data_IF_774138588530
#
_entry.id   IF_774138588530
#
_cell.length_a   1.000
_cell.length_b   1.000
_cell.length_c   1.000
_cell.angle_alpha   90.00
_cell.angle_beta   90.00
_cell.angle_gamma   90.00
#
_symmetry.space_group_name_H-M   'P 1'
#
loop_
_entity.id
_entity.type
_entity.pdbx_description
1 polymer ?
#
# COMPACT_ATOMS: atom_id res chain seq x y z
N UNK A 1 12.40 0.81 -5.26
CA UNK A 1 13.29 -0.36 -5.78
C UNK A 1 12.81 -0.69 -7.03
N UNK A 2 13.35 -1.35 -7.74
CA UNK A 2 12.70 -2.20 -9.42
C UNK A 2 11.81 -3.00 -8.57
N UNK A 3 12.23 -4.02 -7.72
CA UNK A 3 11.03 -5.08 -7.27
C UNK A 3 10.14 -4.15 -6.62
N UNK A 4 9.81 -3.80 -6.29
CA UNK A 4 8.73 -2.39 -5.53
C UNK A 4 8.10 -2.17 -6.96
N UNK A 5 8.76 -1.29 -7.83
CA UNK A 5 7.71 -0.62 -8.49
C UNK A 5 7.39 -1.79 -9.68
N UNK A 6 7.93 -2.90 -9.91
CA UNK A 6 7.47 -3.96 -10.65
C UNK A 6 6.52 -4.77 -10.10
N UNK A 7 6.16 -5.00 -8.60
CA UNK A 7 5.13 -5.43 -8.13
C UNK A 7 3.64 -4.64 -8.14
N UNK A 8 4.07 -2.96 -7.86
CA UNK A 8 3.12 -2.41 -8.20
C UNK A 8 2.54 -1.87 -9.46
N UNK A 9 3.06 -2.07 -10.37
CA UNK A 9 2.76 -1.96 -11.63
C UNK A 9 1.86 -3.27 -11.82
N UNK A 10 2.46 -4.33 -11.60
CA UNK A 10 1.54 -5.56 -12.11
C UNK A 10 0.22 -5.93 -10.96
N UNK A 11 0.37 -5.42 -9.91
CA UNK A 11 -0.91 -5.24 -9.31
C UNK A 11 -1.94 -4.04 -9.62
N UNK A 12 -1.51 -2.88 -10.34
CA UNK A 12 -2.20 -2.05 -11.23
C UNK A 12 -2.87 -2.46 -12.32
N UNK A 13 -2.08 -3.34 -13.24
CA UNK A 13 -2.74 -3.79 -14.53
C UNK A 13 -3.24 -4.46 -14.65
N UNK A 14 -3.35 -5.46 -13.54
CA UNK A 14 -4.52 -6.53 -13.04
C UNK A 14 -5.76 -6.15 -12.16
N UNK A 15 -5.70 -4.77 -11.86
CA UNK A 15 -6.91 -3.98 -11.01
C UNK A 15 -7.45 -3.41 -12.51
N UNK A 16 -7.11 -3.16 -13.32
CA UNK A 16 -7.81 -1.86 -14.54
C UNK A 16 -8.06 -3.07 -15.54
N UNK A 17 -7.49 -4.35 -15.86
CA UNK A 17 -7.66 -5.26 -17.17
C UNK A 17 -8.61 -7.13 -16.41
N UNK A 18 -8.20 -6.72 -14.99
CA UNK A 18 -8.90 -8.49 -14.20
C UNK A 18 -8.20 -9.35 -14.84
N UNK A 19 -7.05 -9.16 -16.00
CA UNK A 19 -5.69 -10.35 -16.26
C UNK A 19 -4.56 -9.99 -15.74
N UNK A 20 -3.95 -11.06 -15.33
CA UNK A 20 -2.65 -11.08 -14.75
C UNK A 20 -1.70 -10.78 -16.09
N UNK A 21 -1.09 -9.79 -16.31
CA UNK A 21 -0.36 -9.23 -17.38
C UNK A 21 1.10 -10.51 -17.30
N UNK A 22 1.30 -11.55 -17.46
CA UNK A 22 1.80 -12.07 -16.94
C UNK A 22 3.69 -11.93 -17.80
N UNK A 23 3.41 -10.97 -18.68
CA UNK A 23 5.09 -10.18 -18.95
C UNK A 23 4.25 -9.60 -20.06
N UNK A 24 3.89 -8.65 -19.52
CA UNK A 24 3.48 -7.04 -19.75
C UNK A 24 5.06 -6.51 -20.55
N UNK A 25 5.47 -6.36 -21.55
CA UNK A 25 6.44 -5.84 -22.24
C UNK A 25 7.35 -4.56 -21.35
N UNK A 26 6.15 -3.99 -20.39
CA UNK A 26 6.58 -3.02 -19.78
C UNK A 26 7.19 -3.30 -17.98
N UNK A 27 6.77 -4.60 -17.61
CA UNK A 27 7.34 -5.21 -16.40
C UNK A 27 8.74 -5.56 -17.09
N UNK A 28 8.65 -6.65 -18.14
CA UNK A 28 10.01 -7.09 -18.27
C UNK A 28 11.21 -6.17 -18.70
N UNK A 29 10.37 -4.86 -19.24
CA UNK A 29 11.87 -3.63 -19.47
C UNK A 29 12.17 -3.02 -17.97
N UNK A 30 11.51 -3.36 -16.87
CA UNK A 30 11.94 -3.00 -15.28
C UNK A 30 13.15 -3.89 -15.18
N UNK A 31 13.51 -5.05 -15.39
CA UNK A 31 14.20 -5.96 -14.96
C UNK A 31 15.48 -5.68 -16.12
N UNK A 32 15.19 -5.55 -17.35
CA UNK A 32 16.54 -5.11 -18.13
C UNK A 32 17.83 -6.26 -17.52
N UNK A 33 17.45 -7.43 -17.48
CA UNK A 33 18.51 -8.50 -17.22
C UNK A 33 19.16 -8.48 -16.03
N UNK A 34 18.60 -7.96 -14.94
CA UNK A 34 18.66 -8.33 -14.27
C UNK A 34 18.15 -9.56 -12.58
N UNK A 35 18.53 -10.84 -12.90
CA UNK A 35 18.01 -12.11 -12.88
C UNK A 35 17.70 -12.03 -11.33
N UNK A 36 18.47 -11.84 -10.39
CA UNK A 36 18.45 -11.66 -8.81
C UNK A 36 16.86 -10.68 -8.68
N UNK A 37 16.83 -9.94 -9.47
CA UNK A 37 15.69 -9.07 -8.69
C UNK A 37 14.50 -10.01 -9.58
N UNK A 38 14.45 -10.24 -10.47
CA UNK A 38 13.44 -11.30 -11.31
C UNK A 38 13.25 -12.49 -10.70
N UNK A 39 13.90 -13.20 -10.00
CA UNK A 39 13.53 -14.15 -9.57
C UNK A 39 12.72 -13.70 -8.19
N UNK A 40 13.38 -12.91 -7.00
CA UNK A 40 12.81 -12.55 -6.13
C UNK A 40 11.14 -12.04 -6.59
N UNK A 41 10.65 -11.11 -7.81
CA UNK A 41 9.78 -10.90 -8.37
C UNK A 41 8.77 -12.06 -8.32
N UNK A 42 9.16 -12.96 -9.55
CA UNK A 42 8.25 -14.48 -9.44
C UNK A 42 8.00 -15.14 -8.82
N UNK A 43 8.98 -14.94 -7.04
CA UNK A 43 8.21 -15.61 -5.92
C UNK A 43 7.15 -14.69 -5.27
N UNK A 44 7.18 -13.50 -5.62
CA UNK A 44 6.16 -12.59 -4.98
C UNK A 44 4.79 -13.05 -5.59
N UNK A 45 4.94 -13.07 -6.63
CA UNK A 45 3.71 -13.20 -7.73
C UNK A 45 2.56 -14.18 -7.44
N UNK A 46 2.68 -15.60 -6.81
CA UNK A 46 1.66 -16.44 -6.81
C UNK A 46 1.44 -15.50 -5.31
N UNK A 47 1.99 -14.49 -4.17
CA UNK A 47 1.57 -14.17 -3.20
C UNK A 47 0.63 -12.96 -3.29
N UNK A 48 0.65 -12.82 -4.26
CA UNK A 48 -0.77 -11.62 -4.79
C UNK A 48 -1.19 -11.78 -5.50
N UNK A 49 -1.43 -13.17 -6.11
CA UNK A 49 -2.92 -13.73 -6.25
C UNK A 49 -3.61 -14.49 -5.75
N UNK A 50 -2.63 -14.68 -4.16
CA UNK A 50 -3.53 -15.75 -3.26
C UNK A 50 -4.32 -14.85 -2.53
N UNK A 51 -3.46 -12.86 -2.28
CA UNK A 51 -4.22 -11.83 -1.67
C UNK A 51 -5.51 -11.45 -2.66
N UNK A 52 -6.02 -11.64 -3.80
CA UNK A 52 -6.88 -11.08 -4.60
C UNK A 52 -7.65 -12.19 -4.43
N UNK A 53 -7.53 -13.36 -4.36
CA UNK A 53 -8.11 -14.90 -4.41
C UNK A 53 -9.61 -14.35 -2.81
N UNK A 54 -8.42 -14.01 -1.36
CA UNK A 54 -9.08 -14.47 -0.51
C UNK A 54 -9.61 -12.82 -0.25
N UNK A 55 -9.52 -11.82 -1.07
CA UNK A 55 -10.48 -10.55 -0.62
C UNK A 55 -11.62 -10.43 -1.78
N UNK A 56 -11.28 -11.08 -3.16
CA UNK A 56 -12.28 -10.77 -4.09
C UNK A 56 -13.91 -11.42 -3.28
N UNK A 57 -14.88 -10.58 -3.45
CA UNK A 57 -16.05 -10.80 -2.69
C UNK A 57 -16.55 -9.57 -1.93
N UNK A 58 -14.92 -9.63 -1.15
CA UNK A 58 -15.23 -8.43 -0.03
C UNK A 58 -14.68 -7.42 0.04
N UNK A 59 -13.77 -6.93 -1.27
CA UNK A 59 -13.26 -5.78 -1.42
C UNK A 59 -13.58 -5.61 -2.86
N UNK A 60 -14.04 -4.26 -3.29
CA UNK A 60 -13.87 -4.03 -4.52
C UNK A 60 -13.23 -2.79 -4.83
N UNK A 61 -11.97 -3.07 -5.71
CA UNK A 61 -11.76 -2.17 -6.40
C UNK A 61 -12.34 -0.60 -6.51
N UNK A 62 -11.58 0.50 -6.47
CA UNK A 62 -12.47 1.80 -6.77
C UNK A 62 -11.18 2.29 -7.35
N UNK A 63 -10.10 2.59 -7.12
CA UNK A 63 -9.26 3.38 -7.88
C UNK A 63 -7.85 2.72 -7.39
N UNK A 64 -6.56 2.52 -8.55
CA UNK A 64 -5.46 2.63 -8.58
C UNK A 64 -4.60 3.77 -8.37
N UNK A 65 -3.54 4.31 -7.78
CA UNK A 65 -2.46 5.17 -7.98
C UNK A 65 -3.29 6.35 -7.53
N UNK A 66 -4.24 6.56 -6.78
CA UNK A 66 -4.71 8.10 -6.71
C UNK A 66 -3.80 8.99 -5.80
N UNK A 67 -3.91 9.96 -6.58
CA UNK A 67 -3.06 11.50 -6.11
C UNK A 67 -3.79 11.83 -5.16
N UNK A 68 -3.33 12.62 -4.04
CA UNK A 68 -3.98 12.89 -3.41
C UNK A 68 -2.98 14.44 -2.91
N UNK A 69 -3.53 15.60 -3.05
CA UNK A 69 -2.99 16.69 -2.55
C UNK A 69 -3.03 17.76 -1.56
N UNK A 70 -2.83 18.94 -0.93
CA UNK A 70 -3.29 19.41 -0.38
C UNK A 70 -2.50 21.19 -0.43
N UNK A 71 -3.02 21.79 -1.11
CA UNK A 71 -2.13 23.32 -1.82
C UNK A 71 -1.83 24.17 0.09
N UNK A 72 -2.82 24.21 0.64
CA UNK A 72 -2.34 25.14 1.88
C UNK A 72 -1.29 24.10 2.89
N UNK A 73 -0.88 22.93 2.45
CA UNK A 73 -0.02 22.61 3.21
C UNK A 73 1.47 22.66 2.18
N UNK A 74 1.02 22.43 1.17
CA UNK A 74 1.69 22.45 -0.05
C UNK A 74 2.59 20.80 0.05
N UNK A 75 1.75 19.58 0.04
CA UNK A 75 2.24 18.13 0.13
C UNK A 75 1.03 17.39 -0.86
N UNK A 76 1.50 16.62 -1.04
CA UNK A 76 0.70 15.58 -2.39
C UNK A 76 1.39 14.25 -2.29
N UNK A 77 0.83 13.45 -2.51
CA UNK A 77 1.18 11.87 -2.08
C UNK A 77 0.13 11.13 -3.46
N UNK A 78 0.51 9.71 -2.91
CA UNK A 78 -0.29 8.80 -3.57
C UNK A 78 -0.66 7.90 -2.73
N UNK A 79 -1.74 6.84 -3.10
CA UNK A 79 -2.28 5.94 -2.36
C UNK A 79 -2.50 4.74 -3.48
N UNK A 80 -1.68 3.80 -2.93
CA UNK A 80 -1.49 2.63 -3.98
C UNK A 80 -3.04 1.72 -4.76
N UNK A 81 -3.89 1.82 -3.56
CA UNK A 81 -4.94 1.46 -4.02
C UNK A 81 -6.27 1.59 -2.81
N UNK A 82 -7.44 2.63 -3.34
CA UNK A 82 -8.48 2.32 -2.69
C UNK A 82 -9.84 1.32 -3.36
N UNK A 83 -10.18 0.86 -1.89
CA UNK A 83 -10.95 -0.40 -1.90
C UNK A 83 -12.40 0.09 -1.40
N UNK A 84 -13.75 -0.37 -2.15
CA UNK A 84 -14.81 -0.15 -1.06
C UNK A 84 -14.81 -1.50 -0.26
N UNK A 85 -14.93 -1.37 0.69
CA UNK A 85 -15.27 -2.86 1.28
C UNK A 85 -16.73 -3.16 1.56
N UNK A 86 -17.30 -4.23 1.28
CA UNK A 86 -18.76 -4.39 1.24
C UNK A 86 -19.35 -4.43 2.79
N UNK A 87 -18.62 -4.95 3.51
CA UNK A 87 -19.14 -5.51 4.97
C UNK A 87 -19.68 -4.11 6.25
N UNK A 88 -18.70 -3.21 5.90
CA UNK A 88 -18.78 -1.92 6.76
C UNK A 88 -19.05 -0.65 5.86
N UNK A 89 -19.38 -0.68 4.56
CA UNK A 89 -19.84 0.34 3.69
C UNK A 89 -18.57 1.77 3.74
N UNK A 90 -17.67 1.37 4.09
CA UNK A 90 -16.67 2.26 3.65
C UNK A 90 -15.10 2.18 2.88
N UNK A 91 -14.45 3.13 2.37
CA UNK A 91 -13.26 3.10 1.77
C UNK A 91 -12.45 2.68 2.42
N UNK A 92 -11.61 2.27 1.84
CA UNK A 92 -10.17 1.98 2.83
C UNK A 92 -9.09 2.73 2.28
N UNK A 93 -8.36 2.94 2.90
CA UNK A 93 -6.34 2.76 1.81
C UNK A 93 -5.63 1.65 1.91
N UNK A 94 -5.29 0.98 1.02
CA UNK A 94 -4.63 -0.21 0.94
C UNK A 94 -3.31 -0.27 0.38
N UNK A 95 -1.86 0.12 0.80
CA UNK A 95 -0.61 0.04 0.71
C UNK A 95 0.38 -1.23 0.35
N UNK A 96 0.94 -1.12 -1.01
CA UNK A 96 1.84 -2.54 -1.10
C UNK A 96 3.10 -2.19 -1.01
N UNK A 97 3.63 -3.43 0.20
CA UNK A 97 5.14 -3.59 0.51
C UNK A 97 6.08 -4.52 0.33
N UNK A 98 7.25 -4.33 -0.34
CA UNK A 98 7.41 -5.30 -0.98
C UNK A 98 9.40 -5.02 0.21
N UNK A 99 9.63 -4.90 0.97
CA UNK A 99 10.30 -4.36 2.14
C UNK A 99 11.15 -6.27 2.79
N UNK A 100 12.37 -6.07 3.14
CA UNK A 100 12.79 -7.22 3.43
C UNK A 100 12.06 -7.37 4.69
N UNK A 101 11.71 -6.18 5.59
CA UNK A 101 10.86 -6.45 7.04
C UNK A 101 10.57 -5.10 7.06
N UNK A 102 9.30 -5.18 7.91
CA UNK A 102 8.57 -4.26 8.73
C UNK A 102 8.57 -4.90 9.84
N UNK A 103 8.87 -3.42 10.80
CA UNK A 103 8.99 -3.32 12.07
C UNK A 103 7.61 -2.84 12.53
N UNK A 104 7.32 -3.81 13.45
CA UNK A 104 5.92 -3.36 13.95
C UNK A 104 6.21 -2.79 15.57
N UNK A 105 7.45 -2.56 15.87
CA UNK A 105 8.00 -1.70 17.45
C UNK A 105 9.49 -1.14 17.08
N UNK A 106 9.37 -0.24 17.63
CA UNK A 106 10.95 0.10 17.95
C UNK A 106 11.22 0.80 19.23
N UNK A 107 12.14 0.74 19.28
CA UNK A 107 12.58 1.51 21.18
C UNK A 107 13.17 2.73 20.87
N UNK A 108 13.28 3.56 19.39
CA UNK A 108 13.15 4.63 18.78
C UNK A 108 12.66 5.25 18.97
N UNK A 109 12.26 6.96 18.94
CA UNK A 109 10.93 7.30 19.12
C UNK A 109 11.12 8.15 17.92
N UNK A 110 10.01 8.81 17.48
CA UNK A 110 10.28 10.09 15.97
C UNK A 110 10.30 11.45 17.74
N UNK A 111 10.78 12.12 16.60
CA UNK A 111 11.02 13.71 17.35
C UNK A 111 9.32 14.25 17.93
N UNK A 112 9.64 15.70 18.92
CA UNK A 112 9.02 16.42 18.99
C UNK A 112 8.29 17.43 17.58
N UNK A 113 6.80 17.77 17.00
CA UNK A 113 5.52 17.29 18.83
C UNK A 113 5.27 15.38 18.97
N UNK A 114 5.43 14.78 17.93
CA UNK A 114 4.91 13.68 17.92
C UNK A 114 5.86 12.16 18.69
N UNK A 115 6.57 13.09 19.49
CA UNK A 115 7.61 11.96 20.05
C UNK A 115 7.05 10.41 20.81
N UNK A 116 5.79 10.61 21.42
CA UNK A 116 5.17 9.17 21.92
C UNK A 116 5.06 8.44 20.79
N UNK A 117 5.27 8.71 19.44
CA UNK A 117 5.41 7.45 18.64
C UNK A 117 6.55 7.34 18.12
N UNK A 118 6.47 5.47 17.74
CA UNK A 118 7.94 4.64 17.32
C UNK A 118 7.79 5.18 16.01
N UNK A 119 9.23 5.15 15.66
CA UNK A 119 10.07 4.86 14.43
C UNK A 119 9.70 3.91 13.67
N UNK A 120 8.79 2.46 14.61
CA UNK A 120 8.74 1.52 13.77
C UNK A 120 8.20 1.55 12.19
N UNK A 121 8.44 1.24 11.51
CA UNK A 121 7.71 1.18 10.09
C UNK A 121 6.90 1.31 9.97
N UNK A 122 5.70 0.28 10.47
CA UNK A 122 4.49 0.20 10.55
C UNK A 122 3.86 1.57 10.83
N UNK A 123 4.64 2.55 12.43
CA UNK A 123 4.31 3.62 12.29
C UNK A 123 4.24 4.46 11.68
N UNK A 124 5.25 4.66 10.83
CA UNK A 124 5.96 5.70 9.87
C UNK A 124 5.03 5.58 8.71
N UNK A 125 4.76 4.45 8.37
CA UNK A 125 3.59 4.29 7.47
C UNK A 125 2.54 4.89 7.70
N UNK A 126 1.77 4.40 8.36
CA UNK A 126 0.50 4.52 9.70
C UNK A 126 0.17 6.27 9.56
N UNK A 127 1.29 6.84 10.15
CA UNK A 127 1.17 8.30 10.08
C UNK A 127 1.10 9.03 8.10
N UNK A 128 1.46 8.33 7.69
CA UNK A 128 1.61 8.79 6.28
C UNK A 128 0.07 8.57 5.60
N UNK A 129 -0.27 7.31 5.85
CA UNK A 129 -1.68 7.11 5.65
C UNK A 129 -2.70 8.11 6.70
N UNK A 130 -2.84 8.34 7.81
CA UNK A 130 -3.91 9.27 8.17
C UNK A 130 -3.46 10.76 7.61
N UNK A 131 -2.26 10.77 7.61
CA UNK A 131 -2.34 12.06 6.76
C UNK A 131 -2.94 11.95 5.06
N UNK A 132 -2.79 10.98 4.45
CA UNK A 132 -3.94 10.87 3.10
C UNK A 132 -5.38 10.82 3.32
N UNK A 133 -5.52 10.51 4.27
CA UNK A 133 -7.22 10.29 5.11
C UNK A 133 -7.30 11.70 5.12
N UNK A 134 -7.06 12.21 5.63
CA UNK A 134 -7.31 13.65 6.21
C UNK A 134 -7.11 14.70 5.22
N UNK A 135 -6.25 14.38 3.92
CA UNK A 135 -6.30 15.11 3.10
C UNK A 135 -7.82 14.58 2.22
N UNK A 136 -7.73 13.62 1.96
CA UNK A 136 -9.43 13.09 1.25
C UNK A 136 -10.39 13.49 1.82
N UNK A 137 -10.20 13.17 3.15
CA UNK A 137 -11.73 14.11 4.11
C UNK A 137 -11.91 15.44 3.82
N UNK A 138 -10.72 16.44 3.95
CA UNK A 138 -10.75 17.62 4.24
C UNK A 138 -11.12 18.10 2.41
N UNK A 139 -11.32 17.58 1.18
CA UNK A 139 -11.26 17.73 0.08
C UNK A 139 -12.44 17.23 -0.24
N UNK A 140 -13.04 15.87 0.03
CA UNK A 140 -14.76 15.08 -0.01
C UNK A 140 -15.18 15.02 0.86
N UNK A 141 -16.43 14.51 0.45
CA UNK A 141 -17.29 14.13 1.34
C UNK A 141 -17.25 12.59 1.70
N UNK A 142 -16.34 12.30 1.02
CA UNK A 142 -16.02 10.26 0.92
C UNK A 142 -15.76 9.33 2.46
N UNK A 143 -16.82 8.60 3.01
CA UNK A 143 -16.36 8.00 3.89
C UNK A 143 -15.24 6.94 4.18
N UNK A 144 -13.87 7.64 5.08
CA UNK A 144 -13.22 6.47 4.74
C UNK A 144 -13.02 5.55 6.03
N UNK A 145 -12.86 4.36 5.90
CA UNK A 145 -12.73 3.76 7.16
C UNK A 145 -10.82 3.42 7.29
N UNK A 146 -10.56 2.00 7.35
CA UNK A 146 -9.08 1.47 8.00
C UNK A 146 -8.15 2.06 6.86
N UNK A 147 -6.89 2.07 7.12
CA UNK A 147 -5.97 1.76 6.26
C UNK A 147 -5.15 0.45 6.55
N UNK A 148 -4.76 0.22 5.34
CA UNK A 148 -3.54 -1.33 6.01
C UNK A 148 -2.76 -1.66 4.72
N UNK A 149 -1.65 -2.00 5.13
CA UNK A 149 -0.34 -2.60 4.60
C UNK A 149 -0.54 -3.89 4.06
N UNK A 150 -0.38 -4.23 2.86
CA UNK A 150 0.18 -5.77 2.41
C UNK A 150 1.46 -6.25 2.34
N UNK A 151 1.80 -6.67 2.84
CA UNK A 151 3.44 -7.11 3.00
C UNK A 151 3.65 -8.26 2.06
N UNK A 152 4.35 -7.84 0.70
CA UNK A 152 4.60 -9.00 0.08
C UNK A 152 5.89 -9.34 0.40
N UNK A 153 6.78 -10.53 0.58
CA UNK A 153 8.19 -10.71 0.53
C UNK A 153 8.22 -12.25 0.18
N UNK A 154 9.19 -12.28 -0.57
CA UNK A 154 9.89 -14.10 -1.50
C UNK A 154 10.40 -14.58 -0.37
N UNK A 155 10.41 -14.26 0.83
CA UNK A 155 11.20 -15.49 2.07
C UNK A 155 9.39 -16.00 2.58
N UNK A 156 8.51 -15.70 2.28
CA UNK A 156 7.44 -15.63 2.94
C UNK A 156 6.30 -16.69 2.78
N UNK A 157 5.97 -17.68 2.96
CA UNK A 157 4.63 -18.73 1.99
C UNK A 157 3.64 -18.06 2.28
N UNK A 158 3.00 -16.59 2.89
CA UNK A 158 1.91 -16.02 2.19
C UNK A 158 2.21 -14.62 2.28
N UNK A 159 1.28 -13.94 1.74
CA UNK A 159 1.46 -12.10 2.00
C UNK A 159 0.84 -12.12 3.58
N UNK A 160 1.09 -10.83 4.27
CA UNK A 160 0.58 -10.04 5.48
C UNK A 160 0.28 -9.12 5.61
N UNK A 161 -1.06 -8.59 6.04
CA UNK A 161 -1.52 -7.59 6.10
C UNK A 161 -1.56 -7.38 7.70
N UNK A 162 -1.17 -6.01 7.59
CA UNK A 162 -1.20 -4.65 9.09
C UNK A 162 -1.98 -3.82 8.45
N UNK A 163 -2.92 -3.63 9.81
CA UNK A 163 -4.09 -2.23 10.14
C UNK A 163 -2.66 -1.69 10.38
N UNK A 164 -3.14 -0.25 9.78
CA UNK A 164 -2.43 0.98 10.19
C UNK A 164 -3.03 1.27 11.21
N UNK A 165 -2.28 2.31 12.39
CA UNK A 165 -2.86 2.84 13.35
C UNK A 165 -3.33 4.27 12.92
N UNK A 166 -4.44 4.69 13.44
CA UNK A 166 -4.78 6.06 13.45
C UNK A 166 -4.37 6.90 13.73
N UNK A 167 -3.60 8.04 13.15
CA UNK A 167 -2.75 9.12 13.73
C UNK A 167 -2.95 10.31 13.29
N UNK A 168 -4.85 10.49 12.85
CA UNK A 168 -5.16 11.67 11.92
C UNK A 168 -5.18 13.23 13.50
N UNK A 169 -5.26 12.93 14.96
CA UNK A 169 -5.16 13.80 15.34
C UNK A 169 -3.65 14.40 15.66
N UNK A 170 -2.64 13.43 15.35
CA UNK A 170 -1.49 13.86 15.39
C UNK A 170 -0.83 14.56 13.85
N UNK A 171 -1.55 14.29 12.78
CA UNK A 171 -1.14 14.94 11.49
C UNK A 171 -1.86 15.91 11.13
N UNK A 172 -2.76 16.66 12.42
CA UNK A 172 -3.57 17.84 11.95
C UNK A 172 -2.78 18.83 12.83
#
# INVERSE_FOLDING_TARGET
TVKGSAVHSYIENYLAHKVFPYASESIALQFNGIDPVKEKFDKIIPLVHKFYDDIRGKLLPIKSELIVGDSDFDICGMIDQLFYNKKSGMLELWDWKTNEKIDTESKYKLLSPISHISQAKLDVYSLQRSLYKLIVQKNTNLKLGDSYLVWFNESNDSYKIYKCHDYQNEVK
#
